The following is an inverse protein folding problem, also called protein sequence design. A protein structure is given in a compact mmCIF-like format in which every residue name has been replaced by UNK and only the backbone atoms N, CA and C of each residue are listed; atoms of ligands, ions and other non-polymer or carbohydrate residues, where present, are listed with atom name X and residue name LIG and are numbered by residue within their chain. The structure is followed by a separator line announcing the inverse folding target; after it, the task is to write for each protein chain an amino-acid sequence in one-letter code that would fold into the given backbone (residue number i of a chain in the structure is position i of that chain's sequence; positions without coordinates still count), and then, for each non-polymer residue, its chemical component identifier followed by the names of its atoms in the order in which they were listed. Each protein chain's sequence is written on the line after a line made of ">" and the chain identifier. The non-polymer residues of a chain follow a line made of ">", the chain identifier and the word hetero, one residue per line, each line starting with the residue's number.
data_IF_999872819576
#
_entry.id   IF_999872819576
#
_cell.length_a   1.000
_cell.length_b   1.000
_cell.length_c   1.000
_cell.angle_alpha   90.00
_cell.angle_beta   90.00
_cell.angle_gamma   90.00
#
_symmetry.space_group_name_H-M   'P 1'
#
loop_
_entity.id
_entity.type
_entity.pdbx_description
1 polymer ?
#
# COMPACT_ATOMS: atom_id res chain seq x y z
N UNK A 1 25.20 0.92 6.89
CA UNK A 1 25.28 -0.11 6.10
C UNK A 1 23.98 0.41 5.33
N UNK A 2 24.81 0.94 3.98
CA UNK A 2 24.04 2.05 3.13
C UNK A 2 22.45 0.96 2.79
N UNK A 3 20.91 1.62 2.86
CA UNK A 3 19.64 0.91 2.43
C UNK A 3 20.28 0.34 1.33
N UNK A 4 19.26 -0.75 1.27
CA UNK A 4 19.36 -1.73 0.39
C UNK A 4 17.52 -2.43 0.24
N UNK A 5 17.10 -2.62 -1.12
CA UNK A 5 15.41 -2.87 -0.74
C UNK A 5 15.32 -4.06 -0.19
N UNK A 6 15.76 -4.89 0.02
CA UNK A 6 15.69 -6.03 1.15
C UNK A 6 15.52 -5.52 2.22
N UNK A 7 16.61 -4.56 2.89
CA UNK A 7 16.38 -4.10 4.24
C UNK A 7 14.77 -3.04 4.36
N UNK A 8 14.73 -2.36 3.01
CA UNK A 8 13.39 -1.71 2.97
C UNK A 8 12.01 -2.40 3.17
N UNK A 9 12.29 -3.30 2.36
CA UNK A 9 11.02 -4.54 2.62
C UNK A 9 11.12 -4.42 3.82
N UNK A 10 12.07 -5.54 4.39
CA UNK A 10 11.95 -5.74 6.04
C UNK A 10 11.20 -4.72 7.08
N UNK A 11 12.03 -3.63 6.58
CA UNK A 11 11.12 -2.38 7.30
C UNK A 11 10.14 -1.72 7.34
N UNK A 12 9.48 -1.84 6.42
CA UNK A 12 7.90 -1.53 5.79
C UNK A 12 7.28 -2.76 6.49
N UNK A 13 7.55 -4.31 6.53
CA UNK A 13 6.93 -5.03 6.99
C UNK A 13 6.74 -4.79 8.81
N UNK A 14 8.01 -4.17 9.18
CA UNK A 14 7.89 -3.91 10.46
C UNK A 14 7.56 -2.76 11.03
N UNK A 15 7.34 -1.89 10.08
CA UNK A 15 6.36 -0.61 10.25
C UNK A 15 4.63 -1.15 10.23
N UNK A 16 4.86 -1.73 9.36
CA UNK A 16 3.14 -2.51 9.19
C UNK A 16 2.39 -2.77 10.64
N UNK A 17 3.27 -3.92 10.70
CA UNK A 17 3.49 -4.82 12.14
C UNK A 17 3.36 -3.79 13.15
N UNK A 18 3.48 -3.09 13.77
CA UNK A 18 3.70 -1.84 14.80
C UNK A 18 2.49 -1.62 14.82
N UNK A 19 1.56 -1.19 14.35
CA UNK A 19 0.24 -0.85 14.31
C UNK A 19 -0.97 -1.81 14.94
N UNK A 20 -0.44 -2.96 15.36
CA UNK A 20 -1.09 -3.88 15.49
C UNK A 20 0.08 -4.52 17.30
N UNK A 21 1.20 -4.79 17.00
CA UNK A 21 2.21 -5.18 17.58
C UNK A 21 2.56 -4.32 19.23
N UNK A 22 2.85 -3.20 18.48
CA UNK A 22 2.66 -1.86 19.75
C UNK A 22 1.31 -1.37 20.19
N UNK A 23 0.53 -2.12 19.88
CA UNK A 23 -0.80 -1.66 20.72
C UNK A 23 -0.87 -2.27 22.22
N UNK A 24 -1.64 -1.36 22.83
CA UNK A 24 -1.59 -2.08 24.55
C UNK A 24 -2.71 -3.04 24.48
N UNK A 25 -3.29 -2.98 23.73
CA UNK A 25 -4.57 -4.38 23.99
C UNK A 25 -4.90 -4.64 22.39
N UNK A 26 -4.45 -5.34 21.49
CA UNK A 26 -4.93 -5.43 19.96
C UNK A 26 -5.46 -6.63 20.09
N UNK A 27 -6.92 -6.75 19.11
CA UNK A 27 -7.89 -7.46 18.79
C UNK A 27 -7.28 -8.81 18.40
N UNK A 28 -7.69 -10.18 18.91
CA UNK A 28 -7.28 -11.26 18.19
C UNK A 28 -7.38 -11.50 16.47
N UNK A 29 -8.46 -10.85 16.20
CA UNK A 29 -8.59 -11.05 14.24
C UNK A 29 -8.07 -9.43 13.79
N UNK A 30 -7.12 -8.53 14.54
CA UNK A 30 -6.32 -7.44 13.63
C UNK A 30 -4.92 -8.62 13.77
N UNK A 31 -4.36 -9.47 14.58
CA UNK A 31 -3.44 -10.07 15.16
C UNK A 31 -3.52 -11.10 13.60
N UNK A 32 -4.71 -11.91 13.44
CA UNK A 32 -4.67 -12.51 12.71
C UNK A 32 -4.83 -12.27 11.12
N UNK A 33 -4.84 -10.94 11.32
CA UNK A 33 -5.16 -10.21 9.72
C UNK A 33 -3.78 -9.79 9.36
N UNK A 34 -2.84 -9.65 10.51
CA UNK A 34 -1.45 -9.28 10.39
C UNK A 34 -0.81 -10.54 9.83
N UNK A 35 -1.38 -11.67 9.97
CA UNK A 35 -0.76 -13.17 9.80
C UNK A 35 -0.90 -13.43 8.20
N UNK A 36 -2.48 -13.21 8.03
CA UNK A 36 -2.69 -12.95 6.62
C UNK A 36 -2.02 -11.89 6.08
N UNK A 37 -1.79 -10.68 6.12
CA UNK A 37 -1.44 -10.24 5.39
C UNK A 37 0.40 -10.35 5.40
N UNK A 38 1.12 -10.65 6.26
CA UNK A 38 2.90 -11.27 6.39
C UNK A 38 2.89 -12.30 5.21
N UNK A 39 1.74 -13.21 5.29
CA UNK A 39 1.68 -14.42 4.35
C UNK A 39 1.70 -14.08 2.75
N UNK A 40 1.00 -13.21 2.60
CA UNK A 40 0.67 -12.62 1.30
C UNK A 40 2.12 -11.65 0.93
N UNK A 41 2.02 -11.09 1.95
CA UNK A 41 3.48 -10.44 1.31
C UNK A 41 4.78 -11.02 0.93
N UNK A 42 5.07 -12.08 1.81
CA UNK A 42 5.87 -13.20 1.02
C UNK A 42 6.20 -13.99 0.27
N UNK A 43 4.59 -13.75 -0.64
CA UNK A 43 4.75 -14.17 -1.75
C UNK A 43 5.03 -13.25 -2.98
N UNK A 44 5.23 -11.58 -2.69
CA UNK A 44 5.68 -10.72 -3.63
C UNK A 44 6.75 -10.84 -4.21
N UNK A 45 6.88 -10.34 -5.27
CA UNK A 45 8.42 -10.10 -6.03
C UNK A 45 8.76 -8.86 -6.23
N UNK A 46 10.11 -8.60 -5.83
CA UNK A 46 10.42 -7.43 -6.07
C UNK A 46 11.23 -6.96 -7.49
N UNK A 47 10.97 -6.15 -8.20
CA UNK A 47 11.17 -5.72 -9.39
C UNK A 47 12.02 -4.00 -9.40
N UNK A 48 13.36 -3.56 -9.95
CA UNK A 48 13.46 -2.27 -9.87
C UNK A 48 12.38 -2.12 -11.26
N UNK A 49 11.82 -0.20 -11.39
CA UNK A 49 11.21 0.36 -12.23
C UNK A 49 11.91 1.94 -12.36
N UNK A 50 11.50 2.47 -13.54
CA UNK A 50 12.56 3.49 -13.84
C UNK A 50 11.18 4.45 -13.38
N UNK A 51 12.31 5.65 -13.00
CA UNK A 51 11.38 6.82 -12.70
C UNK A 51 10.33 7.55 -13.31
N UNK A 52 9.70 8.21 -13.43
CA UNK A 52 8.59 8.87 -14.43
C UNK A 52 7.56 9.72 -13.91
N UNK A 53 8.08 11.30 -14.12
CA UNK A 53 7.09 11.86 -13.07
C UNK A 53 5.92 12.76 -14.03
N UNK A 54 6.18 12.20 -14.94
CA UNK A 54 4.81 13.00 -15.84
C UNK A 54 3.77 11.54 -16.17
N UNK A 55 2.91 11.70 -15.50
CA UNK A 55 1.58 10.84 -15.05
C UNK A 55 0.78 11.94 -15.06
N UNK A 56 -0.35 11.43 -15.85
CA UNK A 56 -1.92 12.61 -16.24
C UNK A 56 -2.47 10.89 -15.97
N UNK A 57 -3.50 11.34 -15.24
CA UNK A 57 -4.37 10.29 -15.61
C UNK A 57 -6.00 10.04 -16.26
N UNK A 58 -6.15 8.71 -16.79
CA UNK A 58 -7.40 9.12 -17.72
C UNK A 58 -8.30 8.91 -16.73
N UNK A 59 -8.75 7.77 -15.39
CA UNK A 59 -9.84 7.21 -15.18
C UNK A 59 -9.83 7.60 -13.42
N UNK A 60 -8.51 7.86 -12.79
CA UNK A 60 -8.52 7.59 -11.25
C UNK A 60 -8.46 8.91 -11.05
N UNK A 61 -9.03 8.90 -9.74
CA UNK A 61 -8.70 10.61 -8.78
C UNK A 61 -8.02 10.08 -7.79
N UNK A 62 -6.87 10.62 -7.43
CA UNK A 62 -6.46 10.01 -6.21
C UNK A 62 -6.16 11.54 -4.93
N UNK A 63 -6.36 10.33 -4.22
CA UNK A 63 -6.40 10.85 -2.67
C UNK A 63 -5.61 10.35 -1.52
N UNK A 64 -4.46 11.46 -1.19
CA UNK A 64 -3.61 10.53 -0.13
C UNK A 64 -4.49 10.16 1.13
N UNK A 65 -3.78 9.08 2.13
CA UNK A 65 -4.99 8.75 3.21
C UNK A 65 -4.23 9.68 4.17
N UNK A 66 -5.12 10.10 4.71
CA UNK A 66 -4.55 11.52 5.59
C UNK A 66 -5.59 11.28 6.88
N UNK A 67 -6.77 10.66 7.13
CA UNK A 67 -7.88 10.38 7.81
C UNK A 67 -8.58 8.88 7.62
N UNK A 68 -8.90 8.84 8.88
CA UNK A 68 -9.85 7.27 8.96
C UNK A 68 -10.64 6.51 8.13
N UNK A 69 -11.75 7.65 7.36
CA UNK A 69 -12.31 7.61 6.42
C UNK A 69 -11.93 6.58 5.44
N UNK A 70 -10.41 7.46 4.84
CA UNK A 70 -9.57 7.40 3.55
C UNK A 70 -8.90 6.09 4.07
N UNK A 71 -8.48 5.70 5.59
CA UNK A 71 -7.61 4.00 6.02
C UNK A 71 -8.86 3.21 5.70
N UNK A 72 -10.25 3.31 6.11
CA UNK A 72 -10.72 2.42 5.68
C UNK A 72 -10.86 2.04 4.25
N UNK A 73 -10.91 3.02 3.02
CA UNK A 73 -11.43 2.58 2.11
C UNK A 73 -10.00 2.38 1.13
N UNK A 74 -8.89 2.17 1.43
CA UNK A 74 -7.48 2.07 1.39
C UNK A 74 -7.79 0.55 1.99
N UNK A 75 -8.11 -0.31 3.21
CA UNK A 75 -8.30 -1.41 3.78
C UNK A 75 -9.32 -2.41 2.58
N UNK A 76 -10.22 -1.31 2.58
CA UNK A 76 -11.31 -2.22 1.71
C UNK A 76 -10.96 -2.96 0.46
N UNK A 77 -10.64 -1.98 0.01
CA UNK A 77 -9.66 -1.73 -2.13
C UNK A 77 -8.81 -2.92 -1.82
N UNK A 78 -7.34 -2.83 -0.40
CA UNK A 78 -6.19 -3.62 -0.72
C UNK A 78 -6.89 -4.78 -0.28
N UNK A 79 -7.90 -5.42 0.49
CA UNK A 79 -8.21 -6.72 1.09
C UNK A 79 -9.29 -7.49 0.12
N UNK A 80 -9.29 -6.50 -0.91
CA UNK A 80 -10.54 -6.85 -2.45
C UNK A 80 -9.98 -8.69 -3.13
N UNK A 81 -8.46 -8.49 -2.68
CA UNK A 81 -7.80 -9.53 -3.60
C UNK A 81 -7.58 -11.09 -3.22
N UNK A 82 -8.28 -10.54 -1.24
CA UNK A 82 -8.70 -11.94 -0.61
C UNK A 82 -10.05 -12.69 -0.81
N UNK A 83 -10.41 -13.83 -1.74
CA UNK A 83 -11.40 -14.63 -2.10
C UNK A 83 -12.35 -15.03 -0.85
N UNK A 84 -11.86 -15.61 0.00
CA UNK A 84 -11.90 -16.27 1.09
C UNK A 84 -12.47 -15.38 2.44
N UNK A 85 -13.74 -15.32 2.64
CA UNK A 85 -14.24 -14.13 2.90
C UNK A 85 -14.03 -13.71 4.75
N UNK A 86 -13.89 -14.69 5.06
CA UNK A 86 -13.29 -14.50 6.67
C UNK A 86 -11.27 -13.78 6.52
N UNK A 87 -10.89 -14.46 5.90
CA UNK A 87 -9.37 -13.66 5.41
C UNK A 87 -9.55 -12.35 5.40
N UNK A 88 -10.42 -11.94 4.32
CA UNK A 88 -10.47 -10.62 4.01
C UNK A 88 -11.19 -10.08 4.89
N UNK A 89 -11.81 -10.57 5.55
CA UNK A 89 -12.33 -9.80 7.05
C UNK A 89 -11.43 -9.44 7.85
N UNK A 90 -10.22 -10.42 8.51
CA UNK A 90 -9.58 -10.27 9.20
C UNK A 90 -8.42 -9.33 8.57
N UNK A 91 -8.18 -9.58 7.54
CA UNK A 91 -6.88 -8.15 6.77
C UNK A 91 -7.85 -6.81 6.95
N UNK A 92 -8.60 -6.75 6.31
CA UNK A 92 -9.73 -5.30 7.13
C UNK A 92 -9.74 -4.99 7.98
N UNK A 93 -9.52 -6.19 9.33
CA UNK A 93 -9.43 -5.36 10.73
C UNK A 93 -8.01 -4.87 11.02
N UNK A 94 -7.12 -5.71 10.22
CA UNK A 94 -6.11 -5.50 10.43
C UNK A 94 -5.28 -3.98 9.99
N UNK A 95 -5.82 -3.91 8.34
CA UNK A 95 -5.24 -3.08 7.71
C UNK A 95 -5.80 -1.41 8.09
N UNK A 96 -7.42 -1.34 8.62
CA UNK A 96 -8.10 -0.13 9.64
C UNK A 96 -7.20 -0.05 10.70
N UNK A 97 -5.74 -0.69 11.32
CA UNK A 97 -5.05 -0.46 12.67
C UNK A 97 -3.98 0.88 12.49
N UNK A 98 -3.77 0.93 10.75
CA UNK A 98 -2.94 1.60 10.30
C UNK A 98 -3.33 3.26 10.74
N UNK A 99 -2.04 3.97 11.48
CA UNK A 99 -2.37 5.35 12.10
C UNK A 99 -1.41 5.72 10.75
N UNK A 100 -1.64 7.22 10.38
CA UNK A 100 -0.19 7.86 9.76
C UNK A 100 -0.20 8.79 10.52
N UNK A 101 0.92 8.99 10.85
CA UNK A 101 1.82 10.25 11.30
C UNK A 101 2.27 11.17 11.03
N UNK A 102 2.43 12.17 11.16
CA UNK A 102 3.07 13.32 9.92
C UNK A 102 4.51 13.31 9.36
N UNK A 103 5.39 12.46 9.82
CA UNK A 103 6.66 12.56 9.69
C UNK A 103 6.38 10.19 8.84
N UNK A 104 5.23 9.53 8.81
CA UNK A 104 5.14 8.29 8.70
C UNK A 104 6.69 7.96 7.35
N UNK A 105 6.79 6.86 7.65
CA UNK A 105 7.36 6.73 6.29
C UNK A 105 7.03 6.29 5.40
N UNK A 106 5.83 5.44 5.27
CA UNK A 106 4.67 5.36 4.64
C UNK A 106 3.69 6.58 3.69
N UNK A 107 3.57 6.54 2.97
CA UNK A 107 2.48 7.32 2.08
C UNK A 107 1.75 6.37 1.12
N UNK A 108 0.32 6.33 1.76
CA UNK A 108 -0.71 5.37 1.02
C UNK A 108 -1.80 6.46 0.22
N UNK A 109 -2.17 5.90 -0.59
CA UNK A 109 -3.43 6.60 -1.04
C UNK A 109 -4.32 5.38 -2.16
N UNK A 110 -5.49 6.51 -2.30
CA UNK A 110 -6.57 5.43 -2.94
C UNK A 110 -7.17 6.06 -4.10
N UNK A 111 -7.26 5.59 -5.17
CA UNK A 111 -8.07 5.90 -6.64
C UNK A 111 -9.66 5.45 -6.37
N UNK A 112 -9.66 6.77 -6.79
CA UNK A 112 -11.42 6.92 -6.74
C UNK A 112 -11.40 6.88 -8.55
N UNK A 113 -12.39 5.77 -8.98
CA UNK A 113 -13.17 5.67 -10.32
C UNK A 113 -14.57 6.01 -10.42
N UNK A 114 -14.72 7.08 -10.78
CA UNK A 114 -16.17 7.06 -10.80
C UNK A 114 -17.34 7.64 -9.69
N UNK A 115 -16.33 8.09 -8.73
CA UNK A 115 -17.08 8.81 -7.39
C UNK A 115 -16.74 7.88 -6.29
N UNK A 116 -16.34 6.43 -6.83
CA UNK A 116 -16.18 5.14 -5.90
C UNK A 116 -14.88 4.93 -5.53
N UNK A 117 -13.95 3.97 -4.16
CA UNK A 117 -12.51 3.63 -4.41
C UNK A 117 -12.70 2.22 -4.90
N UNK A 118 -11.55 2.69 -5.78
CA UNK A 118 -11.43 1.57 -6.90
C UNK A 118 -9.69 0.74 -6.79
N UNK A 119 -9.00 1.62 -6.65
CA UNK A 119 -7.52 1.46 -6.40
C UNK A 119 -7.11 1.75 -5.27
N UNK A 120 -5.98 1.30 -4.54
CA UNK A 120 -5.23 1.75 -3.74
C UNK A 120 -3.48 1.27 -3.67
N UNK A 121 -2.82 1.93 -3.05
CA UNK A 121 -1.19 1.67 -3.11
C UNK A 121 -0.39 2.50 -1.98
N UNK A 122 0.75 1.97 -1.90
CA UNK A 122 2.14 2.20 -0.61
C UNK A 122 3.18 2.86 -1.38
N UNK A 123 3.36 4.18 -1.18
CA UNK A 123 4.98 4.34 -1.57
C UNK A 123 6.06 4.02 0.37
N UNK A 124 6.32 3.40 0.71
CA UNK A 124 7.23 3.78 1.39
C UNK A 124 8.58 3.74 1.43
N UNK A 125 9.29 4.60 2.38
CA UNK A 125 10.72 5.31 2.14
C UNK A 125 11.33 5.35 3.44
N UNK A 126 12.62 5.66 3.93
CA UNK A 126 13.07 5.94 5.03
C UNK A 126 14.17 6.76 4.92
N UNK A 127 14.55 7.30 3.44
CA UNK A 127 15.74 8.45 3.05
C UNK A 127 14.81 8.62 1.40
N UNK A 128 16.03 9.63 1.26
CA UNK A 128 15.66 10.47 0.07
C UNK A 128 16.24 9.67 -1.21
N UNK A 129 16.99 8.52 -0.90
CA UNK A 129 17.68 7.61 -2.14
C UNK A 129 16.65 6.45 -3.08
N UNK A 130 16.24 5.67 -1.65
CA UNK A 130 15.31 4.31 -2.47
C UNK A 130 13.72 4.40 -2.01
N UNK A 131 12.78 4.32 -3.11
CA UNK A 131 11.57 3.85 -2.80
C UNK A 131 10.99 2.23 -3.03
N UNK A 132 9.87 1.92 -2.16
CA UNK A 132 9.48 0.85 -2.70
C UNK A 132 7.80 1.41 -2.84
N UNK A 133 7.43 0.85 -4.15
CA UNK A 133 5.76 1.23 -4.23
C UNK A 133 5.37 -0.64 -4.17
N UNK A 134 4.42 -0.49 -2.91
CA UNK A 134 4.09 -1.88 -2.96
C UNK A 134 2.26 -1.83 -2.72
N UNK A 135 1.78 -2.95 -1.75
CA UNK A 135 0.30 -2.86 -1.56
C UNK A 135 -0.54 -2.48 -2.85
N UNK A 136 -0.50 -2.36 -3.83
CA UNK A 136 -1.12 -1.61 -5.04
C UNK A 136 -2.12 -2.88 -4.95
N UNK A 137 -3.46 -2.69 -4.95
CA UNK A 137 -4.30 -3.47 -5.66
C UNK A 137 -5.93 -2.26 -6.36
N UNK A 138 -6.22 -3.30 -6.91
CA UNK A 138 -8.04 -2.64 -7.55
C UNK A 138 -8.99 -3.58 -7.66
N UNK A 139 -9.96 -3.13 -7.37
CA UNK A 139 -11.44 -3.61 -7.23
C UNK A 139 -11.47 -4.64 -8.84
N UNK A 140 -11.96 -5.58 -8.06
CA UNK A 140 -12.22 -6.96 -8.85
C UNK A 140 -13.20 -6.61 -10.55
N UNK A 141 -12.85 -5.76 -11.53
CA UNK A 141 -13.87 -5.29 -12.57
C UNK A 141 -13.21 -5.41 -13.56
N UNK A 142 -13.79 -5.68 -15.08
CA UNK A 142 -13.43 -5.81 -16.33
C UNK A 142 -12.03 -4.80 -16.54
N UNK A 143 -12.23 -3.32 -16.15
CA UNK A 143 -10.98 -2.73 -16.37
C UNK A 143 -9.72 -2.74 -15.04
N UNK A 144 -10.09 -4.05 -14.42
CA UNK A 144 -8.77 -4.20 -12.78
C UNK A 144 -7.65 -3.64 -13.43
N UNK A 145 -7.16 -4.05 -14.10
CA UNK A 145 -5.54 -3.66 -14.55
C UNK A 145 -5.33 -2.30 -15.04
N UNK A 146 -5.99 -1.95 -15.92
CA UNK A 146 -6.04 -0.43 -16.07
C UNK A 146 -6.30 -0.02 -14.81
N UNK A 147 -6.56 -0.23 -13.82
CA UNK A 147 -6.90 0.82 -12.73
C UNK A 147 -5.70 0.70 -11.53
N UNK A 148 -5.05 -0.61 -11.61
CA UNK A 148 -4.06 -1.41 -11.46
C UNK A 148 -3.19 -0.33 -11.90
N UNK A 149 -2.52 -0.34 -13.41
CA UNK A 149 -1.90 0.24 -13.87
C UNK A 149 -1.85 1.88 -13.90
N UNK A 150 -2.88 2.38 -13.78
CA UNK A 150 -2.86 3.94 -13.43
C UNK A 150 -2.34 4.25 -12.29
N UNK A 151 -2.73 3.37 -10.71
CA UNK A 151 -2.14 3.40 -9.38
C UNK A 151 -0.40 3.36 -9.12
N UNK A 152 -0.20 2.63 -9.79
CA UNK A 152 1.35 2.13 -9.82
C UNK A 152 2.11 3.37 -10.59
N UNK A 153 1.53 3.68 -11.79
CA UNK A 153 2.09 5.28 -12.70
C UNK A 153 2.01 6.43 -11.54
N UNK A 154 0.53 6.62 -10.93
CA UNK A 154 0.63 7.61 -10.35
C UNK A 154 1.90 7.59 -8.59
N UNK A 155 1.66 6.52 -8.29
CA UNK A 155 2.52 6.15 -7.36
C UNK A 155 4.65 6.61 -7.94
N UNK A 156 4.64 5.87 -8.88
CA UNK A 156 5.74 5.99 -9.71
C UNK A 156 5.81 7.75 -9.56
N UNK A 157 5.43 8.52 -9.87
CA UNK A 157 4.93 10.13 -10.38
C UNK A 157 5.91 10.73 -9.19
N UNK A 158 4.55 10.32 -8.20
CA UNK A 158 4.82 10.86 -6.79
C UNK A 158 6.16 10.55 -6.22
N UNK A 159 6.80 9.03 -5.88
CA UNK A 159 7.94 9.09 -5.51
C UNK A 159 9.43 9.29 -6.33
N UNK A 160 9.05 9.33 -7.84
CA UNK A 160 10.24 10.16 -8.68
C UNK A 160 10.82 11.79 -8.10
N UNK A 161 9.45 12.42 -7.70
CA UNK A 161 10.30 14.08 -7.30
C UNK A 161 11.24 13.97 -6.20
N UNK A 162 11.51 12.74 -5.35
CA UNK A 162 12.31 12.84 -4.46
C UNK A 162 13.23 11.64 -4.41
N UNK A 163 13.34 10.24 -5.16
CA UNK A 163 13.57 9.19 -5.17
C UNK A 163 14.50 8.81 -6.37
N UNK A 164 15.66 8.48 -6.38
CA UNK A 164 16.01 8.47 -7.71
C UNK A 164 15.89 6.73 -7.97
N UNK A 165 16.12 5.52 -7.05
CA UNK A 165 16.15 4.54 -7.08
C UNK A 165 14.53 3.92 -6.90
N UNK A 166 13.83 3.27 -7.73
CA UNK A 166 12.77 3.13 -7.28
C UNK A 166 12.41 1.42 -7.51
N UNK A 167 11.28 0.81 -7.07
CA UNK A 167 11.31 -0.38 -7.02
C UNK A 167 9.57 -1.02 -6.80
N UNK A 168 9.36 -1.91 -7.55
CA UNK A 168 7.75 -2.27 -7.48
C UNK A 168 7.76 -3.62 -7.08
N UNK A 169 6.64 -3.69 -5.24
CA UNK A 169 6.84 -4.89 -5.15
C UNK A 169 5.20 -5.45 -5.67
N UNK A 170 4.74 -6.53 -5.85
CA UNK A 170 3.34 -6.80 -6.44
C UNK A 170 3.66 -8.56 -6.53
#
# INVERSE_FOLDING_TARGET
>A
MPLNIETLIERKNQWMASHVTDAEYPTPQSLQGLEIYNKYQSQLITSPIEACSDFESNLLSFYPVDCHPLTIRYSIVQAGHWEDDEAREMAIEFLTQIMLEENSPAQLYVGFYKGKPAACGMIYSEDDDIALITDVNAINIEIHQQLKDEMVNYLVSQASHRHTDLYLQQ
#
